data_IF_834004328937
#
_entry.id   IF_834004328937
#
_cell.length_a   1.000
_cell.length_b   1.000
_cell.length_c   1.000
_cell.angle_alpha   90.00
_cell.angle_beta   90.00
_cell.angle_gamma   90.00
#
_symmetry.space_group_name_H-M   'P 1'
#
loop_
_entity.id
_entity.type
_entity.pdbx_description
1 polymer ?
#
# COMPACT_ATOMS: atom_id res chain seq x y z
N UNK A 1 2.55 -17.79 1.07
CA UNK A 1 1.40 -18.53 1.46
C UNK A 1 0.94 -20.04 1.22
N UNK A 2 1.94 -20.34 0.11
CA UNK A 2 1.78 -22.18 0.31
C UNK A 2 2.70 -22.56 1.18
N UNK A 3 3.36 -21.81 1.80
CA UNK A 3 4.28 -22.43 3.02
C UNK A 3 3.40 -22.74 4.17
N UNK A 4 2.27 -22.03 4.35
CA UNK A 4 1.35 -22.07 4.95
C UNK A 4 1.34 -23.11 5.87
N UNK A 5 1.29 -23.72 6.93
CA UNK A 5 0.72 -24.87 8.21
C UNK A 5 0.07 -24.38 8.84
N UNK A 6 -1.38 -24.56 9.10
CA UNK A 6 -2.40 -24.81 10.03
C UNK A 6 -2.18 -25.25 11.28
N UNK A 7 -1.36 -26.37 11.23
CA UNK A 7 -1.18 -27.52 12.35
C UNK A 7 0.01 -27.11 13.41
N UNK A 8 0.69 -26.39 12.97
CA UNK A 8 1.88 -25.30 13.82
C UNK A 8 1.76 -24.37 13.43
N UNK A 9 1.31 -23.62 12.69
CA UNK A 9 0.96 -21.72 12.72
C UNK A 9 2.24 -21.29 12.05
N UNK A 10 3.20 -22.23 11.00
CA UNK A 10 4.10 -21.69 10.35
C UNK A 10 3.79 -20.81 9.15
N UNK A 11 4.65 -20.04 8.57
CA UNK A 11 4.81 -19.35 7.81
C UNK A 11 2.95 -18.87 6.88
N UNK A 12 3.12 -18.18 5.67
CA UNK A 12 1.63 -17.88 5.65
C UNK A 12 2.03 -16.35 4.60
N UNK A 13 1.28 -15.52 4.46
CA UNK A 13 1.54 -14.33 3.76
C UNK A 13 2.06 -13.34 4.71
N UNK A 14 3.71 -13.80 4.77
CA UNK A 14 4.66 -12.70 5.61
C UNK A 14 5.62 -12.43 4.88
N UNK A 15 5.70 -12.60 3.35
CA UNK A 15 6.43 -11.93 2.61
C UNK A 15 8.35 -12.29 2.30
N UNK A 16 8.24 -14.03 3.44
CA UNK A 16 9.04 -14.40 2.99
C UNK A 16 9.58 -14.87 1.25
N UNK A 17 9.04 -14.35 0.87
CA UNK A 17 9.51 -14.48 -0.63
C UNK A 17 10.34 -13.43 -1.26
N UNK A 18 10.19 -12.43 -0.39
CA UNK A 18 11.45 -11.56 -0.43
C UNK A 18 13.30 -11.58 -0.37
N UNK A 19 12.86 -12.92 0.39
CA UNK A 19 14.85 -13.54 0.92
C UNK A 19 14.92 -14.16 -0.49
N UNK A 20 16.61 -13.87 -1.51
CA UNK A 20 17.19 -14.45 -2.12
C UNK A 20 16.87 -15.67 -2.16
N UNK A 21 17.37 -16.52 -1.01
CA UNK A 21 17.49 -17.96 -0.82
C UNK A 21 16.11 -18.52 -1.12
N UNK A 22 14.65 -17.68 -0.71
CA UNK A 22 13.71 -18.35 -1.22
C UNK A 22 13.22 -18.00 -2.94
N UNK A 23 13.31 -16.89 -3.42
CA UNK A 23 13.24 -16.78 -4.84
C UNK A 23 14.50 -17.80 -5.30
N UNK A 24 15.62 -18.57 -5.22
CA UNK A 24 16.14 -19.26 -5.88
C UNK A 24 16.36 -20.82 -5.24
N UNK A 25 15.07 -21.28 -4.88
CA UNK A 25 14.93 -22.37 -4.79
C UNK A 25 14.10 -22.47 -6.56
N UNK A 26 14.16 -24.10 -6.86
CA UNK A 26 13.54 -24.62 -8.11
C UNK A 26 12.01 -23.83 -8.48
N UNK A 27 11.46 -24.52 -7.11
CA UNK A 27 10.12 -24.14 -6.91
C UNK A 27 9.67 -22.78 -7.25
N UNK A 28 10.40 -21.57 -7.15
CA UNK A 28 10.23 -20.06 -7.38
C UNK A 28 10.84 -19.47 -8.88
N UNK A 29 11.37 -20.40 -9.78
CA UNK A 29 12.62 -19.90 -10.71
C UNK A 29 11.42 -19.26 -11.18
N UNK A 30 12.30 -18.17 -12.26
CA UNK A 30 11.65 -17.06 -13.23
C UNK A 30 12.06 -15.63 -12.44
N UNK A 31 11.68 -14.46 -12.68
CA UNK A 31 11.96 -13.06 -12.48
C UNK A 31 10.86 -12.79 -11.77
N UNK A 32 9.55 -13.16 -11.78
CA UNK A 32 8.43 -12.58 -11.34
C UNK A 32 8.50 -12.10 -10.31
N UNK A 33 8.92 -12.91 -9.11
CA UNK A 33 9.04 -12.38 -7.81
C UNK A 33 9.73 -11.24 -7.33
N UNK A 34 11.01 -10.99 -7.71
CA UNK A 34 11.99 -10.43 -7.74
C UNK A 34 11.39 -8.83 -8.48
N UNK A 35 10.68 -8.96 -9.65
CA UNK A 35 10.12 -7.66 -9.83
C UNK A 35 8.99 -7.50 -9.17
N UNK A 36 7.87 -8.30 -8.93
CA UNK A 36 6.84 -7.88 -7.75
C UNK A 36 7.09 -6.81 -6.58
N UNK A 37 8.20 -7.91 -6.03
CA UNK A 37 8.62 -7.28 -4.60
C UNK A 37 9.43 -5.89 -4.93
N UNK A 38 10.43 -5.72 -5.66
CA UNK A 38 11.12 -4.84 -6.18
C UNK A 38 9.73 -3.10 -6.29
N UNK A 39 9.03 -3.31 -7.02
CA UNK A 39 7.75 -2.60 -7.08
C UNK A 39 6.48 -2.58 -6.00
N UNK A 40 6.48 -3.57 -5.11
CA UNK A 40 5.56 -3.10 -3.91
C UNK A 40 6.29 -2.91 -2.75
N UNK A 41 7.71 -3.31 -2.53
CA UNK A 41 8.24 -2.80 -1.30
C UNK A 41 8.62 -1.47 -1.31
N UNK A 42 8.77 -0.46 -1.92
CA UNK A 42 8.51 0.39 -2.22
C UNK A 42 7.09 1.36 -2.10
N UNK A 43 6.15 0.73 -1.96
CA UNK A 43 4.94 1.50 -0.95
C UNK A 43 5.16 1.04 0.70
N UNK A 44 6.05 0.06 1.41
CA UNK A 44 5.77 -0.55 2.50
C UNK A 44 6.43 0.59 3.34
N UNK A 45 5.63 1.03 4.84
CA UNK A 45 6.69 2.05 5.68
C UNK A 45 6.62 0.93 7.29
N UNK A 46 6.88 2.19 7.84
CA UNK A 46 6.91 1.37 9.12
C UNK A 46 5.84 0.92 9.82
N UNK A 47 4.48 1.74 9.12
CA UNK A 47 3.16 1.96 9.57
C UNK A 47 2.86 0.32 8.96
N UNK A 48 3.00 -0.15 6.95
CA UNK A 48 2.53 -1.19 6.66
C UNK A 48 3.67 -2.11 6.26
N UNK A 49 3.61 -3.34 6.34
CA UNK A 49 4.76 -3.95 6.33
C UNK A 49 4.49 -4.66 4.54
N UNK A 50 5.44 -5.30 3.84
CA UNK A 50 5.69 -6.15 2.53
C UNK A 50 4.71 -7.24 2.75
N UNK A 51 4.29 -7.42 3.57
CA UNK A 51 3.53 -8.56 3.11
C UNK A 51 1.71 -8.13 3.57
N UNK A 52 1.40 -7.27 4.06
CA UNK A 52 0.10 -6.09 4.01
C UNK A 52 0.20 -5.54 2.53
N UNK A 53 1.40 -4.89 1.76
CA UNK A 53 1.12 -4.67 0.40
C UNK A 53 1.29 -5.06 -0.69
N UNK A 54 1.67 -7.02 -0.36
CA UNK A 54 1.53 -7.67 -1.49
C UNK A 54 0.00 -8.02 -1.33
N UNK A 55 -0.43 -8.19 -0.16
CA UNK A 55 -1.83 -8.55 0.02
C UNK A 55 -2.67 -7.52 -0.76
N UNK A 56 -2.47 -6.41 -0.48
CA UNK A 56 -3.54 -5.30 -1.29
C UNK A 56 -3.22 -5.52 -2.78
N UNK A 57 -1.76 -5.55 -3.56
CA UNK A 57 -1.23 -5.61 -4.22
C UNK A 57 -2.59 -6.30 -5.05
N UNK A 58 -2.63 -7.77 -4.59
CA UNK A 58 -3.50 -9.08 -5.05
C UNK A 58 -5.20 -8.33 -5.84
N UNK A 59 -5.49 -7.28 -4.03
CA UNK A 59 -6.49 -6.96 -4.29
C UNK A 59 -6.85 -6.09 -4.97
N UNK A 60 -6.13 -5.39 -5.34
CA UNK A 60 -6.37 -4.02 -6.33
C UNK A 60 -5.79 -4.73 -7.61
N UNK A 61 -4.96 -5.73 -8.26
CA UNK A 61 -5.06 -6.39 -9.24
C UNK A 61 -5.85 -6.93 -9.69
N UNK A 62 -6.62 -7.83 -9.02
CA UNK A 62 -8.04 -8.60 -9.29
C UNK A 62 -9.20 -7.80 -9.51
N UNK A 63 -9.50 -6.41 -8.73
CA UNK A 63 -10.57 -5.96 -8.86
C UNK A 63 -10.08 -4.60 -10.09
N UNK A 64 -8.81 -3.98 -10.21
CA UNK A 64 -8.85 -3.47 -11.89
C UNK A 64 -9.10 -4.55 -12.55
N UNK A 65 -8.78 -5.61 -13.04
CA UNK A 65 -8.98 -6.81 -14.05
C UNK A 65 -10.87 -6.98 -14.17
N UNK A 66 -11.43 -6.34 -13.14
CA UNK A 66 -12.88 -6.49 -13.39
C UNK A 66 -13.54 -7.50 -12.52
N UNK A 67 -12.41 -7.79 -11.37
CA UNK A 67 -12.73 -9.07 -10.93
C UNK A 67 -13.74 -8.69 -9.67
N UNK A 68 -14.24 -9.39 -8.74
CA UNK A 68 -14.84 -9.05 -7.28
C UNK A 68 -13.98 -8.55 -6.50
N UNK A 69 -14.96 -7.38 -5.49
CA UNK A 69 -14.11 -6.99 -4.17
C UNK A 69 -13.60 -8.01 -3.61
N UNK A 70 -12.62 -8.29 -2.71
CA UNK A 70 -12.18 -8.84 -1.87
C UNK A 70 -11.47 -8.16 -1.03
N UNK A 71 -12.49 -8.53 0.33
CA UNK A 71 -12.08 -8.05 1.50
C UNK A 71 -10.93 -7.96 1.62
N UNK A 72 -10.14 -6.91 2.48
CA UNK A 72 -8.63 -6.56 2.95
C UNK A 72 -8.67 -6.72 4.40
N UNK A 73 -7.78 -7.19 4.98
CA UNK A 73 -7.47 -6.83 6.37
C UNK A 73 -5.63 -6.64 6.47
N UNK A 74 -5.50 -5.77 7.57
CA UNK A 74 -3.98 -5.24 7.22
C UNK A 74 -3.76 -5.84 8.38
N UNK A 75 -2.31 -5.55 8.93
CA UNK A 75 -1.45 -5.81 10.43
C UNK A 75 -0.63 -7.41 9.91
N UNK A 76 -0.53 -7.61 8.99
CA UNK A 76 0.77 -8.48 8.51
C UNK A 76 2.24 -8.21 9.30
N UNK A 77 2.71 -8.94 9.60
CA UNK A 77 4.21 -8.86 9.93
C UNK A 77 5.11 -9.69 8.82
N UNK A 78 6.32 -8.87 8.56
CA UNK A 78 7.05 -9.29 7.36
C UNK A 78 8.33 -10.34 8.61
N UNK A 79 8.55 -11.32 7.61
CA UNK A 79 9.42 -13.03 8.42
C UNK A 79 10.56 -12.15 8.42
N UNK A 80 11.51 -12.60 9.70
CA UNK A 80 12.70 -12.12 9.92
C UNK A 80 13.87 -13.40 8.97
N UNK A 81 13.05 -14.27 8.75
CA UNK A 81 13.95 -15.54 7.91
C UNK A 81 12.95 -16.21 6.44
N UNK A 82 13.78 -16.78 5.72
CA UNK A 82 13.07 -17.76 4.64
C UNK A 82 12.27 -18.66 5.45
N UNK A 83 10.97 -18.78 4.98
CA UNK A 83 10.05 -19.95 5.29
C UNK A 83 10.42 -21.24 4.39
N UNK A 84 9.79 -22.25 5.28
CA UNK A 84 10.43 -23.89 4.46
C UNK A 84 9.76 -24.07 3.05
N UNK A 85 10.80 -24.73 2.18
CA UNK A 85 10.26 -24.88 1.06
C UNK A 85 9.20 -25.70 1.09
N UNK A 86 8.21 -26.59 -0.50
CA UNK A 86 7.30 -26.86 -0.43
C UNK A 86 5.81 -26.49 -0.77
N UNK A 87 6.06 -26.13 -2.04
CA UNK A 87 4.61 -25.13 -2.56
C UNK A 87 4.37 -26.17 -3.77
N UNK A 88 3.26 -26.17 -4.07
CA UNK A 88 2.84 -27.11 -5.30
C UNK A 88 3.39 -27.20 -6.51
N UNK A 89 3.89 -27.91 -7.36
CA UNK A 89 4.58 -28.25 -8.76
C UNK A 89 4.07 -28.49 -9.62
N UNK A 90 3.93 -28.31 -10.93
CA UNK A 90 3.08 -29.03 -11.96
C UNK A 90 3.35 -30.26 -11.89
N UNK A 91 4.64 -31.14 -11.80
CA UNK A 91 4.45 -32.70 -11.86
C UNK A 91 4.42 -33.22 -10.80
N UNK A 92 3.81 -32.72 -9.96
CA UNK A 92 3.45 -33.59 -8.61
C UNK A 92 2.00 -34.16 -8.74
N UNK A 93 1.98 -35.14 -7.64
CA UNK A 93 0.62 -36.09 -7.63
C UNK A 93 -0.18 -35.47 -7.22
N UNK A 94 -1.71 -35.61 -7.98
CA UNK A 94 -2.93 -35.25 -7.25
C UNK A 94 -3.20 -35.25 -5.56
N UNK A 95 -2.63 -36.10 -5.11
CA UNK A 95 -2.77 -36.49 -4.13
C UNK A 95 -1.75 -35.33 -3.16
N UNK A 96 -0.32 -35.31 -3.88
CA UNK A 96 0.39 -34.09 -3.02
C UNK A 96 -0.06 -32.72 -3.00
N UNK A 97 -0.94 -32.35 -4.65
CA UNK A 97 -1.87 -31.01 -4.57
C UNK A 97 -2.29 -31.60 -2.97
N UNK A 98 -3.67 -32.12 -3.03
CA UNK A 98 -4.30 -32.23 -2.00
C UNK A 98 -4.45 -32.12 -0.65
N UNK A 99 -2.87 -32.78 -0.17
CA UNK A 99 -2.25 -32.74 0.90
C UNK A 99 -1.91 -31.15 1.02
N UNK A 100 -1.18 -30.78 0.12
CA UNK A 100 -0.56 -29.24 0.48
C UNK A 100 -1.46 -28.34 0.69
N UNK A 101 -2.50 -28.47 -0.49
CA UNK A 101 -3.53 -27.50 0.09
C UNK A 101 -4.35 -27.83 1.32
N UNK A 102 -4.53 -29.09 1.34
CA UNK A 102 -5.32 -29.17 3.19
C UNK A 102 -4.45 -28.83 4.32
N UNK A 103 -2.95 -28.71 4.50
CA UNK A 103 -1.84 -28.32 5.35
C UNK A 103 -1.96 -26.67 5.07
N UNK A 104 -2.61 -26.11 4.41
CA UNK A 104 -2.69 -24.25 4.23
C UNK A 104 -4.19 -24.76 4.79
N UNK A 105 -4.96 -25.57 4.84
CA UNK A 105 -6.68 -24.90 5.79
C UNK A 105 -7.56 -24.57 4.42
N UNK A 106 -7.39 -25.46 3.44
CA UNK A 106 -7.95 -25.69 2.30
C UNK A 106 -8.73 -26.98 1.93
N UNK A 107 -9.55 -27.31 1.44
CA UNK A 107 -10.25 -28.84 1.02
C UNK A 107 -10.08 -28.83 -0.27
N UNK A 108 -10.28 -29.80 -0.58
CA UNK A 108 -10.25 -29.93 -2.36
C UNK A 108 -11.16 -29.34 -3.46
N UNK A 109 -12.42 -29.34 -2.71
CA UNK A 109 -13.25 -28.53 -3.47
C UNK A 109 -12.53 -27.05 -3.99
N UNK A 110 -12.00 -26.03 -2.42
CA UNK A 110 -11.45 -25.20 -2.07
C UNK A 110 -10.36 -25.03 -3.25
N UNK A 111 -9.38 -25.93 -3.06
CA UNK A 111 -8.41 -26.16 -4.27
C UNK A 111 -8.51 -25.73 -5.73
N UNK A 112 -9.48 -26.57 -6.10
CA UNK A 112 -9.96 -26.88 -7.24
C UNK A 112 -10.74 -24.93 -7.26
N UNK A 113 -11.28 -24.46 -6.47
CA UNK A 113 -11.46 -23.17 -6.67
C UNK A 113 -10.41 -21.45 -6.67
N UNK A 114 -9.48 -21.86 -5.71
CA UNK A 114 -7.64 -21.40 -6.12
C UNK A 114 -7.24 -21.11 -7.27
N UNK A 115 -7.00 -22.45 -7.72
CA UNK A 115 -6.04 -22.94 -8.78
C UNK A 115 -6.99 -21.97 -9.82
N UNK A 116 -8.53 -22.31 -10.29
CA UNK A 116 -8.89 -21.81 -11.25
C UNK A 116 -9.28 -20.01 -11.29
N UNK A 117 -9.20 -19.34 -9.31
CA UNK A 117 -9.35 -18.40 -9.29
C UNK A 117 -8.15 -17.55 -9.97
N UNK A 118 -6.75 -17.96 -9.39
CA UNK A 118 -5.55 -17.93 -9.93
C UNK A 118 -5.23 -17.54 -11.21
N UNK A 119 -5.66 -18.55 -12.01
CA UNK A 119 -5.41 -19.28 -13.40
C UNK A 119 -6.03 -18.53 -14.50
N UNK A 120 -7.17 -17.49 -13.68
CA UNK A 120 -7.87 -16.44 -14.48
C UNK A 120 -7.26 -15.35 -15.55
N UNK A 121 -5.88 -15.28 -14.99
CA UNK A 121 -5.42 -14.43 -15.23
C UNK A 121 -3.46 -15.16 -15.58
N UNK A 122 -2.97 -14.59 -16.58
CA UNK A 122 -1.48 -14.49 -17.01
C UNK A 122 -1.68 -15.75 -17.55
N UNK A 123 -0.20 -16.34 -17.30
CA UNK A 123 0.35 -17.84 -18.19
C UNK A 123 1.55 -17.95 -17.54
N UNK A 124 2.48 -19.06 -18.30
CA UNK A 124 3.57 -19.94 -18.18
C UNK A 124 4.50 -19.62 -19.30
N UNK A 125 5.34 -19.00 -18.82
CA UNK A 125 6.86 -18.81 -19.51
C UNK A 125 7.83 -19.36 -20.13
N UNK A 126 7.82 -20.05 -21.07
CA UNK A 126 8.70 -20.58 -21.82
C UNK A 126 10.37 -20.88 -20.95
N UNK A 127 11.04 -19.90 -20.55
CA UNK A 127 12.39 -19.59 -20.39
C UNK A 127 12.71 -20.31 -18.69
N UNK A 128 11.69 -20.05 -18.22
CA UNK A 128 11.90 -20.78 -16.53
C UNK A 128 10.89 -22.16 -16.43
N UNK A 129 10.20 -22.03 -17.68
CA UNK A 129 9.75 -23.56 -17.50
C UNK A 129 9.77 -24.48 -19.04
N UNK A 130 10.69 -24.74 -19.92
CA UNK A 130 10.76 -25.33 -21.42
C UNK A 130 9.84 -26.58 -21.68
N UNK A 131 9.69 -27.36 -20.35
CA UNK A 131 9.09 -28.69 -20.16
C UNK A 131 7.57 -28.53 -20.45
N UNK A 132 6.80 -27.24 -19.86
CA UNK A 132 5.51 -26.97 -19.77
C UNK A 132 5.28 -26.23 -21.11
N UNK A 133 5.78 -25.09 -21.41
CA UNK A 133 5.50 -24.18 -22.77
C UNK A 133 6.68 -24.32 -23.83
N UNK A 134 6.84 -24.60 -25.23
CA UNK A 134 7.36 -24.38 -26.16
C UNK A 134 8.00 -22.92 -26.79
N UNK A 135 9.16 -22.74 -26.91
CA UNK A 135 9.43 -21.52 -27.59
C UNK A 135 8.27 -20.99 -28.67
N UNK A 136 8.12 -19.69 -28.53
CA UNK A 136 6.64 -19.76 -29.87
C UNK A 136 7.13 -18.72 -31.07
N UNK A 137 8.31 -17.78 -30.56
CA UNK A 137 9.12 -17.01 -32.02
C UNK A 137 8.38 -16.17 -32.76
N UNK A 138 7.21 -15.35 -31.77
CA UNK A 138 6.00 -14.73 -31.86
C UNK A 138 6.69 -13.22 -31.24
N UNK A 139 6.89 -12.04 -32.45
CA UNK A 139 7.15 -10.40 -31.79
C UNK A 139 6.63 -10.16 -30.95
N UNK A 140 5.18 -10.75 -30.87
CA UNK A 140 4.49 -10.04 -29.86
C UNK A 140 4.32 -10.67 -28.54
N UNK A 141 4.65 -11.89 -28.50
CA UNK A 141 4.85 -12.35 -27.43
C UNK A 141 6.33 -13.01 -27.41
N UNK A 142 7.24 -12.14 -26.79
CA UNK A 142 8.59 -12.12 -26.83
C UNK A 142 9.33 -13.32 -25.51
N UNK A 143 8.45 -13.64 -24.54
CA UNK A 143 8.89 -13.96 -23.59
C UNK A 143 8.21 -15.48 -23.66
N UNK A 144 7.23 -16.05 -24.86
CA UNK A 144 6.56 -17.18 -25.12
C UNK A 144 5.76 -17.52 -23.95
N UNK A 145 4.49 -16.65 -23.31
CA UNK A 145 3.33 -16.77 -22.70
C UNK A 145 2.76 -17.46 -22.97
N UNK A 146 2.32 -18.79 -22.72
CA UNK A 146 1.15 -19.45 -22.93
C UNK A 146 0.25 -19.53 -21.79
N UNK A 147 -0.85 -18.72 -22.48
CA UNK A 147 -1.74 -18.16 -21.26
C UNK A 147 -2.93 -19.21 -20.64
N UNK A 148 -3.46 -19.20 -19.45
CA UNK A 148 -4.51 -19.95 -19.16
C UNK A 148 -5.93 -20.12 -19.79
N UNK A 149 -6.16 -19.05 -20.02
CA UNK A 149 -7.58 -18.88 -20.97
C UNK A 149 -7.08 -17.56 -22.19
N UNK A 150 -8.78 -17.43 -22.50
CA UNK A 150 -8.41 -16.69 -23.65
C UNK A 150 -8.49 -14.71 -23.10
N UNK A 151 -8.92 -14.87 -22.19
CA UNK A 151 -8.64 -13.36 -21.42
C UNK A 151 -7.66 -12.94 -20.66
N UNK A 152 -7.06 -13.29 -20.63
CA UNK A 152 -5.36 -13.20 -19.68
C UNK A 152 -5.47 -12.09 -18.79
N UNK A 153 -6.22 -10.65 -19.33
CA UNK A 153 -5.71 -9.73 -18.76
C UNK A 153 -7.05 -9.24 -17.75
N UNK A 154 -7.76 -10.10 -18.03
CA UNK A 154 -9.74 -9.61 -17.60
C UNK A 154 -9.81 -10.91 -16.26
N UNK A 155 -10.65 -10.37 -15.45
CA UNK A 155 -10.87 -11.70 -14.77
C UNK A 155 -12.63 -11.89 -14.87
N UNK A 156 -12.77 -12.99 -15.52
CA UNK A 156 -14.00 -13.92 -15.50
C UNK A 156 -14.02 -15.35 -15.16
N UNK A 157 -15.01 -15.98 -16.04
CA UNK A 157 -14.76 -17.71 -15.99
C UNK A 157 -14.40 -18.47 -17.06
N UNK A 158 -13.97 -17.79 -17.79
CA UNK A 158 -13.19 -18.17 -19.27
C UNK A 158 -12.50 -19.66 -18.67
N UNK A 159 -11.54 -19.90 -17.47
CA UNK A 159 -10.70 -20.30 -16.93
C UNK A 159 -11.89 -21.88 -17.21
N UNK A 160 -13.09 -21.95 -16.46
CA UNK A 160 -13.93 -23.09 -16.14
C UNK A 160 -14.70 -23.05 -17.23
N UNK A 161 -15.58 -22.42 -18.18
CA UNK A 161 -15.74 -22.50 -19.54
C UNK A 161 -15.37 -22.99 -20.89
N UNK A 162 -13.85 -22.52 -21.23
CA UNK A 162 -13.09 -23.32 -21.65
C UNK A 162 -12.76 -24.48 -22.04
N UNK A 163 -12.42 -24.70 -20.10
CA UNK A 163 -12.26 -26.11 -19.73
C UNK A 163 -13.30 -27.44 -19.88
N UNK A 164 -14.32 -27.13 -19.45
CA UNK A 164 -15.47 -27.84 -19.92
C UNK A 164 -16.40 -27.87 -21.03
N UNK A 165 -16.04 -26.81 -22.12
CA UNK A 165 -16.25 -27.10 -23.92
C UNK A 165 -15.40 -28.11 -23.92
N UNK A 166 -13.96 -27.84 -23.26
CA UNK A 166 -12.75 -28.79 -24.27
C UNK A 166 -11.99 -28.02 -25.44
N UNK A 167 -12.48 -26.59 -25.10
CA UNK A 167 -11.60 -25.49 -26.05
C UNK A 167 -10.56 -25.05 -25.60
N UNK A 168 -10.42 -25.04 -24.34
CA UNK A 168 -8.64 -24.38 -23.37
C UNK A 168 -7.57 -24.39 -24.05
N UNK A 169 -6.65 -23.62 -24.04
CA UNK A 169 -5.26 -23.73 -24.25
C UNK A 169 -4.54 -24.02 -23.38
N UNK A 170 -4.96 -23.47 -21.75
CA UNK A 170 -4.29 -23.77 -20.68
C UNK A 170 -3.42 -25.05 -20.66
N UNK A 171 -1.72 -24.36 -20.27
CA UNK A 171 -0.53 -25.44 -21.13
C UNK A 171 -0.47 -26.24 -19.95
N UNK A 172 -0.95 -25.95 -18.57
CA UNK A 172 -1.42 -27.03 -17.49
C UNK A 172 -2.63 -27.87 -17.24
N UNK A 173 -3.38 -27.95 -18.54
CA UNK A 173 -4.50 -28.46 -18.65
C UNK A 173 -4.14 -29.50 -19.70
N UNK A 174 -3.87 -28.91 -21.27
CA UNK A 174 -4.01 -29.52 -22.09
C UNK A 174 -2.49 -29.57 -22.82
N UNK A 175 -1.28 -28.80 -22.16
CA UNK A 175 0.40 -28.64 -22.44
C UNK A 175 0.93 -30.66 -22.94
N UNK A 176 1.57 -30.34 -23.90
CA UNK A 176 2.19 -31.53 -24.41
C UNK A 176 2.98 -32.18 -23.45
N UNK A 177 3.34 -31.94 -22.42
CA UNK A 177 3.88 -32.81 -21.38
C UNK A 177 2.28 -33.21 -20.22
N UNK A 178 1.96 -34.57 -20.27
CA UNK A 178 0.78 -34.51 -19.33
C UNK A 178 1.38 -34.81 -18.29
N UNK A 179 2.27 -34.86 -17.58
CA UNK A 179 2.94 -35.03 -16.26
C UNK A 179 3.21 -33.46 -15.96
N UNK A 180 2.99 -32.41 -16.46
CA UNK A 180 2.78 -31.24 -16.23
C UNK A 180 2.05 -31.02 -16.26
N UNK A 181 0.99 -31.32 -16.42
CA UNK A 181 -0.84 -30.91 -16.80
C UNK A 181 -1.13 -30.97 -15.15
N UNK A 182 -1.21 -30.14 -14.36
CA UNK A 182 -1.36 -30.00 -12.89
C UNK A 182 -2.78 -29.52 -12.77
N UNK A 183 -3.61 -28.70 -13.64
CA UNK A 183 -4.93 -28.13 -13.63
C UNK A 183 -5.73 -28.75 -14.52
N UNK A 184 -5.14 -30.25 -15.21
CA UNK A 184 -6.46 -31.08 -15.49
C UNK A 184 -6.49 -32.08 -14.88
N UNK A 185 -5.60 -32.10 -13.68
CA UNK A 185 -5.52 -32.88 -12.78
C UNK A 185 -6.87 -32.55 -11.37
N UNK A 186 -6.42 -31.11 -11.11
CA UNK A 186 -6.73 -30.78 -10.21
C UNK A 186 -8.14 -29.99 -10.20
N UNK A 187 -8.95 -29.75 -11.87
CA UNK A 187 -10.01 -29.57 -12.13
C UNK A 187 -10.62 -30.92 -12.39
N UNK A 188 -10.28 -31.81 -12.73
CA UNK A 188 -11.05 -33.14 -12.90
C UNK A 188 -11.12 -33.95 -11.81
N UNK A 189 -10.45 -33.49 -10.39
CA UNK A 189 -10.58 -34.61 -9.48
C UNK A 189 -11.67 -34.61 -8.87
N UNK A 190 -12.56 -33.78 -8.32
CA UNK A 190 -14.22 -34.02 -8.51
C UNK A 190 -14.82 -34.40 -9.44
N UNK A 191 -14.66 -35.06 -10.40
CA UNK A 191 -15.58 -35.24 -11.59
C UNK A 191 -15.97 -34.43 -12.76
N UNK A 192 -15.64 -32.91 -12.48
CA UNK A 192 -15.72 -31.60 -13.03
C UNK A 192 -16.67 -30.84 -12.13
N UNK A 193 -17.38 -31.08 -10.97
CA UNK A 193 -18.55 -30.67 -10.26
C UNK A 193 -18.36 -29.29 -10.35
N UNK A 194 -17.39 -28.71 -9.55
CA UNK A 194 -16.50 -27.47 -9.54
C UNK A 194 -16.38 -26.48 -10.49
N UNK A 195 -15.53 -26.93 -11.56
CA UNK A 195 -15.35 -26.59 -12.72
C UNK A 195 -16.71 -26.18 -13.69
N UNK A 196 -17.61 -27.49 -13.43
CA UNK A 196 -19.29 -26.92 -14.00
C UNK A 196 -19.95 -25.83 -13.64
N UNK A 197 -20.34 -25.72 -12.06
CA UNK A 197 -20.53 -24.98 -11.60
C UNK A 197 -20.26 -23.56 -12.00
N UNK A 198 -18.77 -23.45 -12.02
CA UNK A 198 -18.34 -22.08 -12.31
C UNK A 198 -18.71 -21.58 -13.60
N UNK A 199 -18.22 -22.44 -14.91
CA UNK A 199 -18.71 -22.42 -16.06
C UNK A 199 -20.04 -22.25 -15.95
N UNK A 200 -21.04 -22.59 -15.48
CA UNK A 200 -22.55 -22.45 -16.23
C UNK A 200 -23.05 -20.79 -15.50
N UNK A 201 -22.01 -20.68 -13.96
CA UNK A 201 -22.19 -19.22 -13.18
C UNK A 201 -21.29 -18.32 -13.24
N UNK A 202 -20.76 -17.33 -13.67
CA UNK A 202 -19.78 -16.26 -13.29
C UNK A 202 -19.90 -15.78 -12.12
N UNK A 203 -20.99 -15.45 -11.59
CA UNK A 203 -21.65 -15.09 -10.48
C UNK A 203 -21.35 -15.84 -9.26
N UNK A 204 -21.66 -16.71 -9.60
CA UNK A 204 -21.16 -17.95 -8.41
C UNK A 204 -19.10 -18.39 -8.44
N UNK A 205 -18.76 -18.13 -9.45
CA UNK A 205 -17.14 -18.32 -9.67
C UNK A 205 -16.90 -16.74 -8.49
N UNK A 206 -17.38 -15.63 -9.66
CA UNK A 206 -16.79 -14.56 -8.82
C UNK A 206 -16.62 -14.29 -7.04
N UNK A 207 -18.32 -14.79 -6.68
CA UNK A 207 -18.04 -14.71 -5.30
C UNK A 207 -17.66 -15.71 -4.19
N UNK A 208 -17.32 -17.12 -4.92
CA UNK A 208 -16.37 -18.10 -4.25
C UNK A 208 -15.02 -17.49 -4.73
N UNK A 209 -14.38 -16.80 -5.42
CA UNK A 209 -13.14 -16.38 -5.50
C UNK A 209 -12.64 -15.15 -4.46
N UNK A 210 -13.78 -14.34 -4.76
CA UNK A 210 -13.82 -13.15 -3.24
C UNK A 210 -13.79 -13.74 -2.05
N UNK A 211 -14.37 -14.86 -2.01
CA UNK A 211 -13.93 -15.49 -0.64
C UNK A 211 -13.16 -16.44 0.04
N UNK A 212 -12.42 -17.27 -0.96
CA UNK A 212 -11.22 -17.60 -1.25
C UNK A 212 -10.28 -16.98 -1.17
N UNK A 213 -10.03 -15.95 -1.87
CA UNK A 213 -8.93 -14.92 -2.12
C UNK A 213 -9.10 -14.11 -0.94
N UNK A 214 -9.86 -13.94 -0.30
CA UNK A 214 -9.84 -12.91 1.18
C UNK A 214 -9.62 -14.22 2.65
N UNK A 215 -9.73 -15.56 2.23
CA UNK A 215 -9.23 -16.91 3.08
C UNK A 215 -7.37 -17.13 2.93
N UNK A 216 -7.59 -16.71 1.96
CA UNK A 216 -5.70 -16.90 1.31
C UNK A 216 -5.37 -15.73 1.84
N UNK A 217 -5.85 -14.61 1.66
CA UNK A 217 -4.81 -13.42 2.42
C UNK A 217 -5.11 -13.50 3.71
N UNK A 218 -6.18 -14.26 4.34
CA UNK A 218 -5.64 -14.28 5.97
C UNK A 218 -5.15 -15.64 6.38
N UNK A 219 -4.35 -16.20 5.84
CA UNK A 219 -3.48 -17.43 6.21
C UNK A 219 -1.92 -16.62 6.26
N UNK A 220 -1.69 -16.19 7.70
CA UNK A 220 -0.59 -15.50 8.54
C UNK A 220 -0.28 -16.70 9.31
N UNK A 221 0.99 -16.21 9.91
CA UNK A 221 2.29 -17.05 10.57
C UNK A 221 0.96 -16.80 12.61
N UNK A 222 0.82 -17.78 13.67
CA UNK A 222 -0.02 -17.85 14.88
C UNK A 222 0.88 -16.82 15.56
N UNK A 223 -0.14 -16.59 16.08
CA UNK A 223 0.00 -14.87 17.31
C UNK A 223 -0.43 -13.53 16.53
N UNK A 224 -0.26 -13.73 14.61
CA UNK A 224 -0.69 -12.38 13.80
C UNK A 224 -2.01 -12.26 13.96
N UNK A 225 -2.42 -10.59 14.34
CA UNK A 225 -3.75 -10.58 14.22
C UNK A 225 -3.56 -9.59 13.56
N UNK A 226 -4.99 -9.83 12.84
CA UNK A 226 -5.42 -8.72 11.53
C UNK A 226 -6.49 -8.09 12.08
N UNK A 227 -6.66 -6.98 11.27
CA UNK A 227 -7.11 -5.78 12.26
C UNK A 227 -8.71 -6.19 11.10
N UNK A 228 -10.07 -5.74 11.40
CA UNK A 228 -11.51 -5.92 10.81
C UNK A 228 -11.05 -5.30 9.22
N UNK A 229 -12.07 -5.61 8.92
CA UNK A 229 -12.23 -5.60 7.33
C UNK A 229 -11.63 -4.28 6.81
N UNK A 230 -10.81 -3.12 6.40
CA UNK A 230 -10.38 -2.35 5.95
C UNK A 230 -11.49 -1.73 5.00
N UNK A 231 -12.10 -0.69 4.79
CA UNK A 231 -12.73 0.21 3.85
C UNK A 231 -12.37 1.73 3.50
N UNK A 232 -12.30 2.19 2.55
CA UNK A 232 -12.15 3.24 2.27
C UNK A 232 -12.71 4.26 2.97
N UNK A 233 -12.48 5.05 3.78
CA UNK A 233 -13.17 6.19 4.29
C UNK A 233 -14.02 6.99 3.63
N UNK A 234 -15.18 7.44 3.85
CA UNK A 234 -15.86 8.97 3.39
C UNK A 234 -15.13 9.82 3.14
N UNK A 235 -14.49 10.54 4.27
CA UNK A 235 -13.76 11.67 4.24
C UNK A 235 -12.29 11.40 4.99
N UNK A 236 -11.18 11.55 4.28
CA UNK A 236 -9.62 11.61 4.87
C UNK A 236 -8.70 12.41 4.25
N UNK A 237 -8.72 13.64 5.04
CA UNK A 237 -7.35 14.46 4.77
C UNK A 237 -5.91 13.81 4.50
N UNK A 238 -4.68 14.26 3.88
CA UNK A 238 -3.61 13.35 3.24
C UNK A 238 -2.69 14.80 3.38
N UNK A 239 -1.48 14.67 3.48
CA UNK A 239 -0.30 15.12 2.80
C UNK A 239 -0.76 16.67 3.47
N UNK A 240 -0.96 16.63 4.75
CA UNK A 240 -1.07 17.95 5.96
C UNK A 240 0.65 18.12 6.32
N UNK A 241 0.93 19.35 5.96
CA UNK A 241 1.72 19.74 6.08
C UNK A 241 2.27 21.39 6.24
N UNK A 242 2.88 21.67 7.65
CA UNK A 242 2.96 22.90 7.92
C UNK A 242 4.49 23.49 7.58
N UNK A 243 4.68 24.52 7.13
CA UNK A 243 6.08 25.39 6.42
C UNK A 243 6.14 26.81 7.89
N UNK A 244 7.27 27.41 8.20
CA UNK A 244 6.97 28.57 9.12
C UNK A 244 8.07 28.95 8.04
N UNK A 245 7.57 30.51 7.46
CA UNK A 245 8.04 31.43 6.64
C UNK A 245 8.26 32.46 6.99
N UNK A 246 9.58 33.03 7.97
CA UNK A 246 9.59 34.27 9.00
C UNK A 246 8.17 34.01 9.53
N UNK A 247 7.13 35.05 9.28
CA UNK A 247 6.03 34.73 10.73
C UNK A 247 4.46 34.52 10.00
N UNK A 248 5.18 34.03 8.40
CA UNK A 248 3.80 33.39 7.70
C UNK A 248 4.09 31.54 8.02
N UNK A 249 2.95 30.65 8.47
CA UNK A 249 2.60 29.51 8.44
C UNK A 249 2.01 29.07 7.14
N UNK A 250 2.76 28.55 6.19
CA UNK A 250 2.16 28.03 4.92
C UNK A 250 1.78 26.54 5.47
N UNK A 251 0.28 26.29 4.92
CA UNK A 251 -0.52 25.28 5.23
C UNK A 251 -0.78 24.65 3.76
N UNK A 252 -0.40 23.54 3.42
CA UNK A 252 -0.50 22.79 2.48
C UNK A 252 -0.97 21.16 2.65
N UNK A 253 -1.85 20.74 2.01
CA UNK A 253 -2.63 19.56 2.43
C UNK A 253 -3.85 19.02 0.60
N UNK A 254 -4.43 17.80 1.31
CA UNK A 254 -5.43 17.61 0.21
C UNK A 254 -6.40 17.12 1.41
N UNK A 255 -7.78 16.67 0.77
CA UNK A 255 -8.95 15.97 1.44
C UNK A 255 -9.24 15.31 0.18
N UNK A 256 -9.67 13.95 0.53
CA UNK A 256 -10.16 13.31 -0.15
C UNK A 256 -11.66 12.75 0.31
N UNK A 257 -12.29 12.93 -0.69
CA UNK A 257 -14.07 12.70 -0.51
C UNK A 257 -14.39 11.11 -1.32
N UNK A 258 -15.16 9.88 -0.88
CA UNK A 258 -15.19 8.89 -1.31
C UNK A 258 -16.99 8.64 -1.88
N UNK A 259 -16.98 8.44 -3.15
CA UNK A 259 -18.03 8.08 -3.66
C UNK A 259 -19.03 9.37 -3.46
N UNK A 260 -18.43 10.58 -3.67
CA UNK A 260 -19.44 11.59 -4.06
C UNK A 260 -20.40 11.76 -5.38
N UNK A 261 -21.69 12.24 -4.81
CA UNK A 261 -22.07 12.07 -6.00
C UNK A 261 -22.05 13.34 -6.94
N UNK A 262 -22.18 12.87 -8.44
CA UNK A 262 -21.64 14.07 -9.64
C UNK A 262 -22.95 15.60 -8.95
N UNK A 263 -21.72 16.62 -9.46
CA UNK A 263 -22.63 17.46 -9.10
C UNK A 263 -21.80 18.38 -9.37
N UNK A 264 -22.10 19.31 -10.87
CA UNK A 264 -21.73 20.56 -11.23
C UNK A 264 -21.86 21.82 -10.26
N UNK A 265 -20.59 22.49 -10.20
CA UNK A 265 -20.49 23.77 -8.95
C UNK A 265 -20.56 23.39 -7.83
N UNK A 266 -19.79 22.07 -7.71
CA UNK A 266 -19.54 21.58 -6.29
C UNK A 266 -18.93 23.00 -5.35
N UNK A 267 -19.58 23.29 -4.21
CA UNK A 267 -18.40 24.53 -3.23
C UNK A 267 -18.05 23.70 -1.78
N UNK A 268 -16.89 23.33 -2.24
CA UNK A 268 -16.09 22.68 -0.88
C UNK A 268 -15.11 23.91 -0.13
N UNK A 269 -15.19 23.55 1.00
CA UNK A 269 -14.73 24.24 1.63
C UNK A 269 -13.94 23.52 3.08
N UNK A 270 -12.66 24.62 3.74
CA UNK A 270 -12.09 24.09 4.30
C UNK A 270 -12.10 25.27 5.67
N UNK A 271 -12.59 24.44 7.08
CA UNK A 271 -12.92 25.64 8.04
C UNK A 271 -11.55 25.12 9.10
N UNK A 272 -11.56 26.32 9.62
CA UNK A 272 -10.59 26.37 10.80
C UNK A 272 -10.81 27.22 11.69
N UNK A 273 -10.27 26.60 13.22
CA UNK A 273 -9.73 28.03 14.08
C UNK A 273 -8.60 28.15 14.59
N UNK A 274 -8.24 29.31 15.19
CA UNK A 274 -7.19 29.69 15.16
C UNK A 274 -7.00 29.52 17.22
N UNK A 275 -5.84 29.59 17.57
CA UNK A 275 -5.19 29.81 18.58
C UNK A 275 -5.46 31.33 20.17
N UNK A 276 -6.10 32.23 18.99
CA UNK A 276 -6.83 33.40 19.04
C UNK A 276 -8.06 33.16 19.18
N UNK A 277 -8.64 32.30 18.49
CA UNK A 277 -10.62 31.61 18.87
C UNK A 277 -10.92 32.60 18.10
N UNK A 278 -10.26 32.59 16.96
CA UNK A 278 -11.27 33.43 15.39
C UNK A 278 -11.45 31.99 14.57
N UNK A 279 -12.15 32.10 14.16
CA UNK A 279 -12.52 31.01 12.54
C UNK A 279 -12.87 31.52 11.38
N UNK A 280 -11.79 30.82 10.32
CA UNK A 280 -11.46 30.97 9.26
C UNK A 280 -12.06 30.27 8.08
N UNK A 281 -11.84 30.34 7.13
CA UNK A 281 -12.36 29.39 5.72
C UNK A 281 -12.07 29.93 4.56
N UNK A 282 -11.19 28.79 3.92
CA UNK A 282 -10.75 28.95 2.36
C UNK A 282 -11.65 27.80 1.27
N UNK A 283 -11.50 28.12 -0.11
CA UNK A 283 -12.31 27.17 -0.87
C UNK A 283 -11.16 26.28 -1.00
N UNK A 284 -11.47 25.11 -1.29
CA UNK A 284 -10.74 23.60 -1.81
C UNK A 284 -10.87 23.66 -3.02
N UNK A 285 -9.85 23.23 -3.90
CA UNK A 285 -9.53 23.69 -5.36
C UNK A 285 -9.54 21.86 -5.40
N UNK A 286 -10.17 21.70 -6.76
CA UNK A 286 -10.45 20.34 -7.61
C UNK A 286 -8.61 20.21 -7.51
N UNK A 287 -8.32 18.78 -7.67
CA UNK A 287 -6.79 18.44 -7.84
C UNK A 287 -6.43 17.94 -8.79
N UNK A 288 -5.39 17.93 -9.37
CA UNK A 288 -5.13 18.21 -11.07
C UNK A 288 -5.76 16.82 -11.62
N UNK A 289 -5.62 15.30 -10.68
CA UNK A 289 -6.38 14.58 -10.95
C UNK A 289 -7.52 14.44 -9.85
N UNK A 290 -8.70 15.25 -9.96
CA UNK A 290 -9.81 15.55 -9.25
C UNK A 290 -9.96 14.19 -8.94
N UNK A 291 -10.62 13.29 -9.55
CA UNK A 291 -11.53 12.04 -9.62
C UNK A 291 -10.67 11.13 -9.96
N UNK A 292 -11.06 9.80 -9.37
CA UNK A 292 -10.05 8.79 -9.53
C UNK A 292 -10.56 7.51 -9.62
N UNK A 293 -11.50 7.05 -10.78
CA UNK A 293 -12.18 5.52 -10.44
C UNK A 293 -11.36 4.68 -10.12
N UNK A 294 -11.92 3.89 -8.97
CA UNK A 294 -11.65 2.57 -8.66
C UNK A 294 -12.86 1.77 -8.50
N UNK A 295 -12.72 0.11 -8.58
CA UNK A 295 -13.31 -0.53 -8.91
C UNK A 295 -14.09 -1.07 -7.47
N UNK A 296 -13.83 0.05 -6.65
CA UNK A 296 -14.87 -0.36 -5.22
C UNK A 296 -16.21 1.35 -5.05
N UNK A 297 -15.28 2.16 -5.82
CA UNK A 297 -16.04 3.28 -5.95
C UNK A 297 -15.02 4.54 -6.56
N UNK A 298 -15.51 5.62 -6.60
CA UNK A 298 -14.49 6.99 -7.03
C UNK A 298 -14.18 8.00 -5.47
N UNK A 299 -12.84 8.22 -6.21
CA UNK A 299 -12.08 9.03 -5.19
C UNK A 299 -12.42 10.65 -5.56
N UNK A 300 -12.70 11.76 -5.12
CA UNK A 300 -12.65 12.85 -5.57
C UNK A 300 -11.89 13.84 -4.57
N UNK A 301 -10.97 14.22 -4.73
CA UNK A 301 -9.44 15.14 -3.99
C UNK A 301 -9.62 16.87 -4.07
N UNK A 302 -9.51 17.01 -3.27
CA UNK A 302 -9.45 18.62 -3.42
C UNK A 302 -8.16 19.09 -2.61
N UNK A 303 -7.39 20.12 -2.59
CA UNK A 303 -6.27 20.72 -2.27
C UNK A 303 -6.57 21.97 -1.35
N UNK A 304 -5.89 22.29 -0.45
CA UNK A 304 -5.62 23.84 0.00
C UNK A 304 -4.59 24.84 -0.74
N UNK A 305 -5.47 25.94 -0.55
CA UNK A 305 -4.63 26.77 -1.04
C UNK A 305 -4.81 27.43 -2.34
N UNK A 306 -3.95 28.70 -2.71
CA UNK A 306 -4.17 28.56 -4.67
C UNK A 306 -3.66 27.74 -5.36
N UNK A 307 -4.00 28.43 -6.55
CA UNK A 307 -3.69 27.78 -8.03
C UNK A 307 -2.22 26.90 -8.48
N UNK A 308 -1.46 27.99 -7.29
CA UNK A 308 -0.27 27.89 -7.64
C UNK A 308 0.78 26.93 -6.72
N UNK A 309 -0.38 26.35 -5.98
CA UNK A 309 -0.07 25.16 -4.79
C UNK A 309 0.82 25.63 -3.54
N UNK A 310 0.97 26.96 -3.80
CA UNK A 310 1.82 27.74 -2.39
C UNK A 310 1.02 27.01 -0.58
N UNK A 311 -0.49 26.83 -0.95
CA UNK A 311 -1.44 26.34 0.28
C UNK A 311 -1.93 27.66 0.70
N UNK A 312 -2.24 27.36 1.90
CA UNK A 312 -2.89 28.58 2.99
C UNK A 312 -1.45 29.51 3.39
N UNK A 313 -1.17 30.18 3.15
CA UNK A 313 -1.09 31.56 4.22
C UNK A 313 -1.84 31.92 5.49
N UNK A 314 -1.06 31.52 6.71
CA UNK A 314 -1.71 31.37 8.03
C UNK A 314 -0.79 32.43 8.80
N UNK A 315 -1.32 33.64 9.42
CA UNK A 315 0.01 34.13 10.43
C UNK A 315 0.13 33.60 11.76
N UNK A 316 1.06 33.05 11.87
CA UNK A 316 2.21 32.20 12.47
C UNK A 316 1.77 32.45 14.05
N UNK A 317 1.55 33.47 14.23
CA UNK A 317 1.06 33.84 15.89
C UNK A 317 -0.46 33.27 16.09
N UNK A 318 -1.41 33.42 15.00
CA UNK A 318 -2.09 33.00 15.28
C UNK A 318 -2.68 31.31 15.02
N UNK A 319 -1.81 30.85 14.18
CA UNK A 319 -1.73 29.34 13.68
C UNK A 319 -2.90 28.38 13.69
N UNK A 320 -2.92 27.23 13.91
CA UNK A 320 -4.23 26.29 13.77
C UNK A 320 -4.68 26.01 15.25
N UNK A 321 -5.82 25.71 15.59
CA UNK A 321 -6.67 24.78 16.24
C UNK A 321 -7.11 23.47 15.85
N UNK A 322 -7.97 23.50 15.19
CA UNK A 322 -8.86 22.40 14.73
C UNK A 322 -8.61 22.91 12.58
N UNK A 323 -9.41 21.65 12.23
CA UNK A 323 -9.61 22.06 11.06
C UNK A 323 -11.03 20.87 10.61
N UNK A 324 -11.82 21.83 9.85
CA UNK A 324 -13.37 21.10 9.65
C UNK A 324 -13.52 20.98 7.68
N UNK A 325 -14.01 20.37 7.16
CA UNK A 325 -14.58 20.17 5.79
C UNK A 325 -15.58 20.35 5.58
N UNK A 326 -16.39 21.19 5.01
CA UNK A 326 -17.87 21.50 4.41
C UNK A 326 -17.82 21.19 3.09
N UNK A 327 -18.68 20.46 2.51
CA UNK A 327 -19.37 20.11 1.16
C UNK A 327 -21.07 20.81 0.88
N UNK A 328 -21.44 21.83 -0.15
CA UNK A 328 -22.73 22.41 -0.42
C UNK A 328 -22.97 22.69 0.97
N UNK A 329 -22.58 23.29 1.73
CA UNK A 329 -22.62 24.43 3.08
C UNK A 329 -23.26 22.55 4.08
N UNK A 330 -22.66 21.82 3.89
CA UNK A 330 -22.92 20.89 5.08
C UNK A 330 -21.62 20.46 5.05
N UNK A 331 -21.31 19.96 6.93
CA UNK A 331 -19.93 20.03 7.41
C UNK A 331 -19.76 18.30 7.16
N UNK A 332 -18.56 17.69 6.90
CA UNK A 332 -18.61 16.73 7.13
C UNK A 332 -17.88 16.09 8.42
N UNK A 333 -18.72 14.55 8.86
CA UNK A 333 -17.91 13.87 10.04
C UNK A 333 -16.84 13.42 9.99
N UNK A 334 -15.71 13.56 10.89
CA UNK A 334 -14.36 12.24 10.96
C UNK A 334 -15.07 11.16 11.14
N UNK A 335 -14.36 9.97 10.85
CA UNK A 335 -14.58 8.81 11.21
C UNK A 335 -12.90 8.12 11.57
N UNK A 336 -12.23 8.59 11.87
CA UNK A 336 -11.16 7.59 12.15
C UNK A 336 -10.72 8.11 13.87
N UNK A 337 -11.36 8.83 14.14
CA UNK A 337 -10.74 8.90 15.88
C UNK A 337 -12.54 9.36 16.70
N UNK A 338 -13.37 9.34 16.85
CA UNK A 338 -14.47 8.69 17.58
C UNK A 338 -15.44 10.07 16.73
N UNK A 339 -16.69 10.15 17.37
CA UNK A 339 -17.52 11.08 16.53
C UNK A 339 -17.36 12.43 16.91
N UNK A 340 -17.35 13.39 15.51
CA UNK A 340 -17.39 14.60 15.31
C UNK A 340 -17.10 15.37 14.08
N UNK A 341 -16.75 16.49 13.98
CA UNK A 341 -16.50 16.93 12.30
C UNK A 341 -15.17 17.68 12.38
N UNK A 342 -14.51 17.68 13.87
CA UNK A 342 -13.02 18.27 13.91
C UNK A 342 -12.41 17.05 13.24
N UNK A 343 -10.83 17.54 12.48
CA UNK A 343 -9.89 16.66 12.02
C UNK A 343 -8.80 16.93 12.52
N UNK A 344 -8.28 16.23 13.40
CA UNK A 344 -6.79 16.12 14.18
C UNK A 344 -6.48 17.39 13.20
N UNK A 345 -5.09 18.35 13.50
CA UNK A 345 -4.20 18.76 13.08
C UNK A 345 -3.33 19.75 14.70
N UNK A 346 -1.73 19.81 14.22
CA UNK A 346 -1.37 20.83 15.06
C UNK A 346 -0.18 21.05 14.47
N UNK A 347 -0.05 22.19 14.62
CA UNK A 347 0.95 23.73 14.60
C UNK A 347 2.14 23.95 15.49
N UNK A 348 2.29 22.79 16.68
CA UNK A 348 2.71 23.01 18.03
C UNK A 348 4.65 22.86 17.31
N UNK A 349 4.99 22.27 16.42
CA UNK A 349 6.14 21.81 15.92
C UNK A 349 6.15 21.59 14.20
N UNK A 350 6.58 22.09 13.13
CA UNK A 350 6.59 22.31 12.13
C UNK A 350 7.46 22.61 11.23
N UNK A 351 7.78 21.84 9.71
CA UNK A 351 9.16 22.26 9.35
C UNK A 351 9.30 24.17 9.33
N UNK A 352 10.57 24.37 9.08
CA UNK A 352 11.38 25.67 8.41
C UNK A 352 11.90 25.79 7.33
N UNK A 353 11.52 26.74 6.69
CA UNK A 353 11.59 27.11 5.07
C UNK A 353 13.71 27.65 5.63
N UNK A 354 14.09 27.80 6.40
CA UNK A 354 15.65 28.25 6.63
C UNK A 354 16.46 26.67 6.96
N UNK A 355 15.35 25.74 6.77
CA UNK A 355 16.46 23.91 6.54
C UNK A 355 17.36 24.17 5.28
N UNK A 356 18.24 23.88 5.17
CA UNK A 356 19.15 23.74 3.70
C UNK A 356 20.09 22.35 3.87
N UNK A 357 20.32 22.32 2.64
CA UNK A 357 21.82 21.32 2.47
C UNK A 357 23.08 22.28 2.15
N UNK A 358 23.72 20.83 2.40
CA UNK A 358 25.27 21.37 2.17
C UNK A 358 25.94 20.46 1.11
N UNK A 359 26.04 20.98 -0.07
CA UNK A 359 26.18 20.20 -1.57
C UNK A 359 27.71 19.16 -0.99
N UNK A 360 28.25 19.91 -0.14
CA UNK A 360 29.88 18.98 -0.42
C UNK A 360 29.76 17.70 0.27
N UNK A 361 28.53 17.28 1.23
CA UNK A 361 29.15 16.10 1.79
C UNK A 361 27.46 15.48 2.52
N UNK A 362 26.84 15.71 1.39
CA UNK A 362 25.26 15.09 1.74
C UNK A 362 24.69 14.95 2.91
N UNK A 363 24.78 16.41 3.28
CA UNK A 363 24.69 16.33 4.80
C UNK A 363 23.24 17.53 4.52
N UNK A 364 22.10 17.24 5.47
CA UNK A 364 21.11 18.51 5.41
C UNK A 364 21.25 19.45 7.23
N UNK A 365 21.21 20.20 7.28
CA UNK A 365 20.76 21.01 8.22
C UNK A 365 19.05 20.91 8.03
N UNK A 366 18.08 20.86 9.09
CA UNK A 366 16.68 20.33 9.04
C UNK A 366 16.45 21.31 10.39
N UNK A 367 15.41 22.52 10.05
CA UNK A 367 15.18 23.42 11.33
C UNK A 367 13.95 23.18 11.56
N UNK A 368 13.50 23.21 12.39
CA UNK A 368 11.99 22.35 12.99
C UNK A 368 11.41 23.95 13.90
N UNK A 369 10.65 24.44 13.55
CA UNK A 369 10.23 25.60 14.42
C UNK A 369 8.77 24.81 15.66
N UNK A 370 9.25 25.62 16.82
CA UNK A 370 8.67 25.06 17.73
C UNK A 370 8.21 25.95 18.72
N UNK A 371 6.39 25.86 18.36
CA UNK A 371 5.82 27.19 19.38
C UNK A 371 5.85 26.97 20.72
N UNK A 372 6.28 28.31 21.24
CA UNK A 372 6.78 29.17 22.02
C UNK A 372 5.67 28.88 23.68
N UNK A 373 4.57 28.92 23.45
CA UNK A 373 3.18 28.21 24.28
C UNK A 373 3.19 26.62 24.50
N UNK A 374 4.09 26.01 23.47
CA UNK A 374 4.28 24.53 23.78
C UNK A 374 5.03 23.93 24.64
N UNK A 375 4.63 22.96 25.53
CA UNK A 375 5.47 22.19 26.41
C UNK A 375 6.28 21.20 25.83
N UNK A 376 7.13 21.42 25.34
CA UNK A 376 8.31 20.43 24.16
C UNK A 376 9.13 19.68 24.99
N UNK A 377 9.27 18.16 25.36
CA UNK A 377 10.29 18.02 25.82
C UNK A 377 11.18 17.07 24.90
N UNK A 378 10.73 16.88 23.68
CA UNK A 378 11.89 16.86 22.47
C UNK A 378 11.63 17.02 21.15
N UNK A 379 12.12 17.18 19.94
CA UNK A 379 12.10 17.00 18.90
C UNK A 379 12.97 16.57 18.30
N UNK A 380 12.29 14.88 17.67
CA UNK A 380 13.23 14.29 16.75
C UNK A 380 13.07 13.74 15.56
N UNK A 381 14.48 13.23 14.96
CA UNK A 381 14.18 12.46 13.67
C UNK A 381 14.75 11.18 13.43
N UNK A 382 13.72 10.21 13.17
CA UNK A 382 13.57 8.86 12.88
C UNK A 382 13.80 8.33 11.81
N UNK A 383 15.67 8.24 11.65
CA UNK A 383 15.95 7.77 10.34
C UNK A 383 15.72 6.07 9.77
N UNK A 384 15.15 5.62 9.28
CA UNK A 384 15.16 4.31 8.64
C UNK A 384 15.88 3.90 7.56
N UNK A 385 16.51 3.05 7.90
CA UNK A 385 17.32 1.87 6.62
C UNK A 385 16.52 0.88 6.62
N UNK A 386 16.94 0.13 5.55
CA UNK A 386 16.36 -1.15 5.08
C UNK A 386 17.23 -2.18 4.79
N UNK A 387 17.54 -3.47 4.84
CA UNK A 387 18.72 -4.38 4.91
C UNK A 387 18.23 -4.61 3.27
N UNK A 388 19.09 -5.79 2.88
CA UNK A 388 18.96 -6.04 1.52
C UNK A 388 17.95 -6.86 0.49
N UNK A 389 17.08 -7.35 1.79
CA UNK A 389 15.67 -7.60 1.13
C UNK A 389 14.66 -7.07 1.95
N UNK A 390 14.83 -5.22 1.33
CA UNK A 390 14.00 -4.39 1.54
C UNK A 390 12.89 -3.83 3.01
N UNK A 391 13.13 -4.65 4.36
CA UNK A 391 12.87 -4.38 4.93
C UNK A 391 13.62 -3.73 5.89
N UNK A 392 12.42 -2.70 6.59
CA UNK A 392 13.14 -1.79 7.81
C UNK A 392 13.83 -2.33 8.33
N UNK A 393 15.19 -2.57 8.86
CA UNK A 393 16.49 -3.36 9.69
C UNK A 393 16.57 -2.65 10.84
N UNK A 394 16.36 -1.19 10.51
CA UNK A 394 16.98 -0.33 11.56
C UNK A 394 16.35 1.03 11.52
N UNK A 395 16.14 1.56 12.94
CA UNK A 395 15.52 2.83 13.25
C UNK A 395 16.35 3.54 14.38
N UNK A 396 16.94 4.69 13.45
CA UNK A 396 17.88 5.59 14.50
C UNK A 396 17.36 6.88 14.68
N UNK A 397 17.46 7.26 16.07
CA UNK A 397 16.84 8.66 16.65
C UNK A 397 17.84 9.82 16.97
N UNK A 398 17.66 10.62 16.40
CA UNK A 398 18.14 12.30 16.37
C UNK A 398 17.29 13.06 16.88
N UNK A 399 18.19 13.46 18.20
CA UNK A 399 17.68 14.85 18.68
C UNK A 399 18.04 16.36 17.81
N UNK A 400 17.09 16.99 17.97
CA UNK A 400 17.31 18.55 17.95
C UNK A 400 17.39 19.66 18.93
N UNK A 401 18.16 20.61 18.68
CA UNK A 401 18.31 21.48 19.40
C UNK A 401 17.94 22.71 19.24
N UNK A 402 17.87 23.62 20.30
CA UNK A 402 17.61 24.95 20.15
C UNK A 402 18.36 25.48 19.49
N UNK A 403 18.19 26.61 18.54
CA UNK A 403 19.48 27.44 17.42
C UNK A 403 18.98 28.91 18.57
N UNK A 404 20.44 28.93 19.33
CA UNK A 404 20.59 30.42 19.93
C UNK A 404 20.89 31.62 19.06
N UNK A 405 20.99 31.03 17.85
CA UNK A 405 21.46 31.89 16.23
C UNK A 405 20.38 32.30 15.10
N UNK A 406 18.89 32.01 15.41
CA UNK A 406 17.96 31.90 15.25
C UNK A 406 17.06 32.91 14.80
N UNK A 407 16.79 33.53 13.63
CA UNK A 407 15.91 34.79 13.60
C UNK A 407 15.04 34.99 14.45
N UNK A 408 14.39 35.72 14.98
CA UNK A 408 13.88 35.46 16.26
C UNK A 408 12.24 35.71 15.35
N UNK A 409 11.38 34.90 16.06
CA UNK A 409 10.04 34.79 15.41
C UNK A 409 9.26 35.17 16.89
N UNK A 410 8.09 35.86 16.56
CA UNK A 410 7.56 36.02 17.95
C UNK A 410 6.20 34.77 17.97
N UNK A 411 6.04 34.09 17.52
CA UNK A 411 5.48 32.62 18.27
C UNK A 411 6.15 31.67 17.70
N UNK A 412 7.39 31.02 17.08
CA UNK A 412 8.50 29.87 17.33
C UNK A 412 9.55 29.82 17.78
N UNK A 413 10.27 29.03 18.37
CA UNK A 413 11.97 28.96 18.16
C UNK A 413 12.15 27.85 17.18
N UNK A 414 13.50 27.84 16.90
CA UNK A 414 13.90 27.28 15.47
C UNK A 414 15.20 26.74 16.70
N UNK A 415 14.75 24.95 16.09
CA UNK A 415 15.30 23.70 16.66
C UNK A 415 15.89 23.29 15.62
N UNK A 416 17.17 22.99 15.78
CA UNK A 416 18.26 22.35 14.65
C UNK A 416 18.65 20.91 14.60
N UNK A 417 18.74 20.84 13.73
CA UNK A 417 19.69 19.13 13.48
C UNK A 417 20.57 19.03 11.99
N UNK A 418 21.77 18.80 12.10
CA UNK A 418 22.44 18.41 11.05
C UNK A 418 22.42 16.72 10.92
N UNK A 419 22.03 16.32 9.93
CA UNK A 419 21.88 14.90 9.45
C UNK A 419 22.63 14.82 8.25
N UNK A 420 23.33 13.71 8.14
CA UNK A 420 24.19 12.82 6.72
C UNK A 420 23.50 11.77 6.46
N UNK A 421 23.44 11.41 5.01
CA UNK A 421 23.13 10.97 3.96
C UNK A 421 21.82 10.73 3.78
N UNK A 422 21.79 10.48 2.20
CA UNK A 422 20.98 11.34 1.46
C UNK A 422 19.76 10.33 0.79
N UNK A 423 19.18 9.31 1.42
CA UNK A 423 18.26 8.25 0.79
C UNK A 423 17.56 7.36 1.54
N UNK A 424 17.91 7.94 2.85
CA UNK A 424 17.23 6.81 3.87
C UNK A 424 15.56 7.76 4.17
N UNK A 425 14.34 6.94 4.56
CA UNK A 425 13.77 8.06 4.82
C UNK A 425 13.34 8.23 6.43
N UNK A 426 12.75 9.23 6.51
CA UNK A 426 13.27 10.20 7.80
C UNK A 426 11.81 10.40 8.09
N UNK A 427 11.42 10.46 9.64
CA UNK A 427 10.26 10.77 10.20
C UNK A 427 10.50 12.02 11.25
N UNK A 428 9.58 12.96 11.39
CA UNK A 428 10.09 14.28 12.41
C UNK A 428 8.97 13.69 13.58
N UNK A 429 9.63 13.69 14.66
CA UNK A 429 8.28 13.96 15.78
C UNK A 429 9.12 14.51 17.13
N UNK A 430 7.99 14.84 18.18
CA UNK A 430 8.21 15.51 18.66
C UNK A 430 7.33 15.09 20.17
N UNK A 431 7.88 15.09 21.06
CA UNK A 431 6.99 15.19 22.65
C UNK A 431 6.41 15.86 23.12
N UNK A 432 5.31 16.27 22.98
CA UNK A 432 4.63 17.69 23.61
C UNK A 432 3.80 17.68 24.74
N UNK A 433 3.40 18.11 25.66
CA UNK A 433 2.60 17.72 27.37
C UNK A 433 2.66 16.47 27.44
N UNK A 434 3.77 15.41 27.30
CA UNK A 434 3.88 14.09 27.63
C UNK A 434 3.24 13.25 26.02
N UNK A 435 2.88 13.88 24.83
CA UNK A 435 2.10 12.87 24.12
C UNK A 435 2.94 13.33 22.97
N UNK A 436 3.41 11.93 22.42
CA UNK A 436 4.24 11.71 21.21
C UNK A 436 3.87 12.05 19.97
N UNK A 437 3.85 13.33 19.17
CA UNK A 437 3.71 13.27 17.64
C UNK A 437 4.35 13.11 16.82
N UNK A 438 3.65 12.45 15.62
CA UNK A 438 4.83 12.30 14.71
C UNK A 438 4.04 12.72 13.52
N UNK A 439 5.08 13.59 13.11
CA UNK A 439 4.78 14.47 11.88
C UNK A 439 4.57 14.06 10.27
N UNK A 440 4.77 12.94 10.57
CA UNK A 440 4.88 12.08 9.36
C UNK A 440 6.23 12.23 8.20
N UNK A 441 6.36 11.69 7.36
CA UNK A 441 7.65 11.32 6.68
C UNK A 441 7.81 12.28 6.01
N UNK A 442 9.05 12.95 5.77
CA UNK A 442 9.40 14.33 5.32
C UNK A 442 9.62 13.75 4.10
N UNK A 443 8.70 14.91 3.04
CA UNK A 443 8.48 14.46 1.72
C UNK A 443 9.53 15.03 1.14
N UNK A 444 10.39 16.12 0.99
CA UNK A 444 11.12 17.42 0.84
C UNK A 444 12.56 16.46 0.67
N UNK A 445 12.81 15.78 -0.77
CA UNK A 445 13.84 14.87 -0.78
C UNK A 445 15.27 16.41 -0.77
N UNK A 446 16.34 15.70 -0.19
CA UNK A 446 17.92 16.61 0.00
C UNK A 446 18.03 17.67 -1.23
N UNK A 447 17.57 17.00 -2.41
CA UNK A 447 17.95 18.17 -3.77
C UNK A 447 16.94 18.93 -3.94
N UNK A 448 16.00 19.26 -3.30
CA UNK A 448 15.02 20.18 -3.09
C UNK A 448 15.15 21.53 -1.94
N UNK A 449 16.02 20.83 -0.84
CA UNK A 449 16.08 22.36 0.01
C UNK A 449 17.15 22.96 -0.68
N UNK A 450 17.05 24.47 -0.07
CA UNK A 450 18.30 25.26 -0.46
C UNK A 450 19.66 25.01 0.00
N UNK A 451 20.41 25.95 -0.75
CA UNK A 451 22.13 25.37 -0.45
C UNK A 451 22.45 26.54 0.92
N UNK A 452 22.58 25.37 1.95
CA UNK A 452 22.64 26.32 3.31
C UNK A 452 23.90 27.86 2.87
N UNK A 453 23.49 29.23 3.87
CA UNK A 453 24.22 30.29 3.65
C UNK A 453 25.96 29.80 3.94
N UNK A 454 26.89 30.19 3.20
CA UNK A 454 28.18 30.13 3.18
C UNK A 454 28.93 30.49 4.77
#
# INVERSE_FOLDING_TARGET
MATHNVEDGTGGLDASIRFAEEQARAENVGDGFANTISVLSGFSTRYTSIADTIALGLVMGVQFCGGPRIPFRGGRIDATEPNSPGVPEPDQTLDSHIASFARQGFTQEEMIGLVACGHTFGGVQHDPFPNIVHEMNDTNNTESVAHFDTTELHFDNNIATEYISGTTQNPLAVGFNDTTNSDKRIFGSDGNVTMRSFADSPELFSSRCSELFARMLDTVPKGVQLSEVITPLPVKPGRIEFKLDGDVLQFTGNVRFWNLAEKSNRIALLLWSDHLGATHNSTLLPSLSSSIDYPQGTATSYRFGGEDASGLSLDAAAGIVNMQFMLDGKLQSQQDAGAGVDFAVQDAVVFSTTSCFFGNNATARYDMAVRKTANVKSVYIETETRDDSSHIGVTETDFFSPDPNAAVNSAYTIWTLNVAGSFNTRYVGAEIDGVKYTMGKLFTPLPALPSCPS
#
